data_IF_473561680854
#
_entry.id   IF_473561680854
#
_cell.length_a   1.000
_cell.length_b   1.000
_cell.length_c   1.000
_cell.angle_alpha   90.00
_cell.angle_beta   90.00
_cell.angle_gamma   90.00
#
_symmetry.space_group_name_H-M   'P 1'
#
loop_
_entity.id
_entity.type
_entity.pdbx_description
1 polymer ?
#
# COMPACT_ATOMS: atom_id res chain seq x y z
N UNK A 1 -8.62 -1.02 -10.76
CA UNK A 1 -7.59 -1.16 -9.68
C UNK A 1 -8.38 -1.35 -8.23
N UNK A 2 -7.74 -1.70 -7.29
CA UNK A 2 -8.09 -1.70 -6.17
C UNK A 2 -7.44 -0.30 -5.59
N UNK A 3 -8.34 0.53 -5.50
CA UNK A 3 -8.10 1.55 -4.76
C UNK A 3 -8.01 2.04 -3.32
N UNK A 4 -6.70 2.03 -2.73
CA UNK A 4 -6.46 2.12 -1.40
C UNK A 4 -6.60 3.36 -0.45
N UNK A 5 -7.13 4.23 -1.04
CA UNK A 5 -7.44 5.88 -0.79
C UNK A 5 -8.15 5.71 0.30
N UNK A 6 -9.16 5.24 0.47
CA UNK A 6 -10.08 5.15 1.57
C UNK A 6 -9.70 4.54 2.61
N UNK A 7 -8.78 3.25 2.94
CA UNK A 7 -7.94 2.59 3.63
C UNK A 7 -7.07 3.54 4.30
N UNK A 8 -6.23 4.02 3.58
CA UNK A 8 -5.15 4.54 3.59
C UNK A 8 -5.70 6.10 4.94
N UNK A 9 -7.05 6.48 4.47
CA UNK A 9 -7.23 7.68 4.89
C UNK A 9 -7.69 7.45 6.36
N UNK A 10 -8.47 6.00 6.74
CA UNK A 10 -9.24 5.51 7.38
C UNK A 10 -7.77 5.15 8.79
N UNK A 11 -6.90 4.55 8.16
CA UNK A 11 -5.80 4.35 9.32
C UNK A 11 -4.58 5.32 9.84
N UNK A 12 -5.21 6.74 8.71
CA UNK A 12 -3.90 7.56 8.92
C UNK A 12 -4.80 8.86 10.54
N UNK A 13 -6.14 8.06 10.87
CA UNK A 13 -6.62 8.80 12.00
C UNK A 13 -6.62 7.78 13.27
N UNK A 14 -6.31 6.92 12.77
CA UNK A 14 -5.95 5.37 14.71
C UNK A 14 -4.50 5.35 14.62
N UNK A 15 -4.24 4.60 16.17
CA UNK A 15 -3.11 4.09 16.22
C UNK A 15 -2.33 3.35 15.28
N UNK A 16 -3.35 2.86 13.68
CA UNK A 16 -2.40 1.85 12.94
C UNK A 16 -1.65 3.34 12.11
N UNK A 17 -2.10 4.25 12.53
CA UNK A 17 -0.90 5.19 11.02
C UNK A 17 0.31 5.16 10.89
N UNK A 18 1.24 4.52 12.00
CA UNK A 18 2.44 3.61 12.31
C UNK A 18 2.28 2.85 10.74
N UNK A 19 1.48 2.45 10.63
CA UNK A 19 1.67 1.39 8.96
C UNK A 19 1.92 2.30 7.69
N UNK A 20 1.05 3.57 7.62
CA UNK A 20 1.48 4.67 6.47
C UNK A 20 2.85 4.24 6.13
N UNK A 21 3.68 4.43 7.05
CA UNK A 21 5.42 4.17 6.94
C UNK A 21 6.17 2.93 5.88
N UNK A 22 5.17 1.61 6.17
CA UNK A 22 5.27 0.64 5.65
C UNK A 22 4.65 0.18 4.75
N UNK A 23 2.65 -0.51 4.54
CA UNK A 23 2.35 -0.79 3.98
C UNK A 23 2.15 0.07 2.48
N UNK A 24 1.92 1.13 2.33
CA UNK A 24 2.34 1.71 0.96
C UNK A 24 3.87 1.16 0.06
N UNK A 25 4.68 0.77 0.60
CA UNK A 25 6.09 0.58 -0.10
C UNK A 25 6.19 -0.99 -0.15
N UNK A 26 5.37 -1.71 0.44
CA UNK A 26 5.53 -3.37 0.60
C UNK A 26 4.52 -3.57 -0.83
N UNK A 27 3.38 -2.75 -0.78
CA UNK A 27 2.34 -2.94 -1.94
C UNK A 27 2.64 -2.22 -3.41
N UNK A 28 3.10 -1.21 -3.14
CA UNK A 28 4.25 -1.02 -4.41
C UNK A 28 5.32 -2.08 -5.16
N UNK A 29 5.88 -2.44 -3.90
CA UNK A 29 6.93 -2.82 -4.20
C UNK A 29 6.54 -4.80 -4.96
N UNK A 30 5.29 -4.88 -4.29
CA UNK A 30 4.39 -6.18 -4.81
C UNK A 30 3.69 -6.08 -6.12
N UNK A 31 3.42 -4.89 -6.79
CA UNK A 31 2.79 -4.60 -7.64
C UNK A 31 4.16 -4.56 -8.63
N UNK A 32 5.22 -3.37 -8.36
CA UNK A 32 6.39 -3.54 -9.51
C UNK A 32 7.09 -5.16 -9.39
N UNK A 33 7.05 -6.02 -8.44
CA UNK A 33 7.48 -7.51 -8.52
C UNK A 33 6.43 -8.10 -9.55
N UNK A 34 5.22 -8.13 -9.46
CA UNK A 34 4.03 -8.42 -10.18
C UNK A 34 4.49 -7.77 -11.85
N UNK A 35 4.46 -7.17 -12.29
CA UNK A 35 4.88 -7.02 -13.73
C UNK A 35 6.24 -7.49 -14.33
N UNK A 36 7.14 -7.71 -13.32
CA UNK A 36 8.64 -7.85 -13.42
C UNK A 36 8.66 -9.48 -13.92
N UNK A 37 7.60 -10.12 -13.29
CA UNK A 37 7.30 -11.70 -13.94
C UNK A 37 7.26 -11.43 -15.51
N UNK A 38 7.01 -10.63 -15.91
CA UNK A 38 6.01 -10.34 -16.97
C UNK A 38 7.16 -10.03 -18.56
N UNK A 39 8.19 -10.08 -17.86
CA UNK A 39 8.89 -9.23 -18.57
C UNK A 39 9.85 -10.91 -19.21
#
# INVERSE_FOLDING_TARGET
>A
MIEFGNFYQLIAKNHLSHWLEILPAQIAGLATRATAWFV
#
